data_IF_140272606512
#
_entry.id   IF_140272606512
#
_cell.length_a   1.000
_cell.length_b   1.000
_cell.length_c   1.000
_cell.angle_alpha   90.00
_cell.angle_beta   90.00
_cell.angle_gamma   90.00
#
_symmetry.space_group_name_H-M   'P 1'
#
loop_
_entity.id
_entity.type
_entity.pdbx_description
1 polymer ?
#
# COMPACT_ATOMS: atom_id res chain seq x y z
N UNK A 1 -26.13 38.30 83.70
CA UNK A 1 -27.39 37.22 84.17
C UNK A 1 -28.18 37.03 83.35
N UNK A 2 -28.38 35.89 82.63
CA UNK A 2 -29.75 35.04 82.27
C UNK A 2 -29.52 33.89 80.90
N UNK A 3 -29.03 33.39 81.39
CA UNK A 3 -28.61 31.76 80.40
C UNK A 3 -30.10 31.03 79.62
N UNK A 4 -30.28 31.71 78.66
CA UNK A 4 -31.64 30.60 77.96
C UNK A 4 -31.41 29.45 77.65
N UNK A 5 -31.52 28.39 78.27
CA UNK A 5 -31.31 27.40 78.22
C UNK A 5 -32.86 27.02 77.14
N UNK A 6 -32.60 26.80 76.20
CA UNK A 6 -33.91 25.98 75.58
C UNK A 6 -33.92 24.59 75.56
N UNK A 7 -34.81 24.36 76.37
CA UNK A 7 -35.12 22.77 76.45
C UNK A 7 -35.90 21.95 75.45
N UNK A 8 -35.31 21.85 74.73
CA UNK A 8 -35.83 20.74 73.80
C UNK A 8 -36.78 19.64 74.04
N UNK A 9 -38.04 19.86 73.57
CA UNK A 9 -39.14 18.80 73.58
C UNK A 9 -38.54 17.58 73.48
N UNK A 10 -38.78 16.93 74.47
CA UNK A 10 -38.21 15.00 73.85
C UNK A 10 -39.64 14.87 72.69
N UNK A 11 -38.87 14.05 71.51
CA UNK A 11 -39.28 13.64 70.91
C UNK A 11 -40.94 12.68 70.71
N UNK A 12 -41.68 12.93 70.65
CA UNK A 12 -42.98 11.79 70.49
C UNK A 12 -42.69 10.46 69.96
N UNK A 13 -43.20 9.40 70.72
CA UNK A 13 -42.93 8.09 70.07
C UNK A 13 -42.88 7.91 68.42
N UNK A 14 -44.20 8.79 68.39
CA UNK A 14 -44.79 8.50 66.86
C UNK A 14 -43.91 8.66 66.02
N UNK A 15 -42.96 10.14 66.08
CA UNK A 15 -41.67 10.46 65.39
C UNK A 15 -40.71 10.25 65.33
N UNK A 16 -40.60 9.15 66.34
CA UNK A 16 -39.00 8.40 66.57
C UNK A 16 -39.99 6.99 65.71
N UNK A 17 -40.81 6.21 65.53
CA UNK A 17 -41.14 5.04 64.66
C UNK A 17 -40.68 5.95 63.31
N UNK A 18 -41.45 7.18 62.83
CA UNK A 18 -41.36 7.63 61.83
C UNK A 18 -39.94 7.53 60.85
N UNK A 19 -39.18 8.54 61.88
CA UNK A 19 -37.93 8.24 61.20
C UNK A 19 -37.30 7.33 61.16
N UNK A 20 -37.57 6.11 62.27
CA UNK A 20 -36.92 4.66 61.97
C UNK A 20 -37.36 4.17 61.21
N UNK A 21 -38.66 4.80 60.54
CA UNK A 21 -39.32 3.55 58.80
C UNK A 21 -38.75 4.60 57.84
N UNK A 22 -38.28 6.03 57.73
CA UNK A 22 -37.46 6.71 57.14
C UNK A 22 -36.13 6.04 56.63
N UNK A 23 -35.35 6.20 57.90
CA UNK A 23 -33.82 5.28 57.89
C UNK A 23 -33.85 4.27 57.15
N UNK A 24 -34.44 2.89 57.79
CA UNK A 24 -34.90 2.19 57.13
C UNK A 24 -35.04 1.57 55.80
N UNK A 25 -36.38 3.26 54.81
CA UNK A 25 -36.38 2.97 53.62
C UNK A 25 -34.96 3.22 52.82
N UNK A 26 -34.20 4.81 53.93
CA UNK A 26 -33.24 4.94 52.99
C UNK A 26 -31.88 3.72 52.77
N UNK A 27 -31.85 3.19 53.92
CA UNK A 27 -30.80 2.39 53.99
C UNK A 27 -31.20 0.80 52.57
N UNK A 28 -32.21 0.84 52.41
CA UNK A 28 -32.89 -0.09 51.84
C UNK A 28 -32.11 0.73 49.77
N UNK A 29 -32.70 1.46 49.85
CA UNK A 29 -32.50 2.48 48.85
C UNK A 29 -30.86 2.72 48.49
N UNK A 30 -30.10 2.99 49.39
CA UNK A 30 -28.57 2.92 49.25
C UNK A 30 -27.95 1.66 48.84
N UNK A 31 -28.89 0.38 49.68
CA UNK A 31 -28.08 -0.75 49.63
C UNK A 31 -28.42 -1.25 47.76
N UNK A 32 -29.38 -1.04 47.31
CA UNK A 32 -30.09 -1.20 45.97
C UNK A 32 -29.32 -0.47 45.26
N UNK A 33 -28.82 0.93 45.22
CA UNK A 33 -28.03 1.98 44.51
C UNK A 33 -26.52 1.15 44.29
N UNK A 34 -25.76 0.65 45.74
CA UNK A 34 -24.88 0.18 45.64
C UNK A 34 -24.70 -1.22 45.09
N UNK A 35 -25.42 -2.30 45.04
CA UNK A 35 -25.91 -3.29 44.30
C UNK A 35 -25.95 -3.30 42.43
N UNK A 36 -26.76 -2.09 42.31
CA UNK A 36 -26.33 -1.26 41.12
C UNK A 36 -24.91 -1.12 40.20
N UNK A 37 -24.14 -0.04 41.06
CA UNK A 37 -23.30 0.14 40.53
C UNK A 37 -22.06 -0.51 40.81
N UNK A 38 -22.10 -1.89 41.82
CA UNK A 38 -21.51 -2.66 41.47
C UNK A 38 -21.81 -4.01 40.43
N UNK A 39 -22.92 -4.32 40.00
CA UNK A 39 -23.41 -4.49 38.87
C UNK A 39 -22.66 -3.69 37.34
N UNK A 40 -23.00 -2.96 37.51
CA UNK A 40 -22.54 -2.00 36.53
C UNK A 40 -20.62 -1.98 35.89
N UNK A 41 -19.84 -1.96 37.19
CA UNK A 41 -18.45 -1.95 37.63
C UNK A 41 -18.31 -3.87 36.70
N UNK A 42 -19.02 -4.69 36.90
CA UNK A 42 -18.44 -6.20 36.73
C UNK A 42 -18.65 -6.22 35.49
N UNK A 43 -20.47 -5.42 34.74
CA UNK A 43 -20.14 -5.27 33.46
C UNK A 43 -19.20 -4.71 32.21
N UNK A 44 -18.67 -3.61 33.42
CA UNK A 44 -17.80 -3.07 32.31
C UNK A 44 -16.44 -3.56 32.78
N UNK A 45 -15.95 -4.05 33.71
CA UNK A 45 -14.62 -4.92 33.98
C UNK A 45 -14.95 -6.08 32.78
N UNK A 46 -15.77 -6.83 32.47
CA UNK A 46 -15.95 -7.95 31.81
C UNK A 46 -15.40 -7.02 30.51
N UNK A 47 -16.18 -5.96 30.12
CA UNK A 47 -16.31 -5.79 28.79
C UNK A 47 -15.14 -5.23 28.15
N UNK A 48 -14.36 -4.44 29.37
CA UNK A 48 -12.94 -4.08 29.04
C UNK A 48 -11.91 -5.21 29.01
N UNK A 49 -12.50 -6.69 29.24
CA UNK A 49 -11.56 -7.76 29.88
C UNK A 49 -11.97 -8.54 27.82
N UNK A 50 -12.92 -8.46 27.63
CA UNK A 50 -13.36 -8.94 26.05
C UNK A 50 -12.10 -8.18 25.08
N UNK A 51 -12.67 -6.72 25.14
CA UNK A 51 -11.97 -5.93 24.60
C UNK A 51 -10.55 -5.92 23.70
N UNK A 52 -10.01 -6.09 25.19
CA UNK A 52 -8.37 -6.12 25.45
C UNK A 52 -8.02 -8.04 24.81
N UNK A 53 -8.83 -8.50 24.92
CA UNK A 53 -8.44 -10.20 24.60
C UNK A 53 -8.74 -9.84 23.08
N UNK A 54 -9.71 -9.18 22.38
CA UNK A 54 -9.86 -9.00 20.97
C UNK A 54 -8.59 -8.42 20.11
N UNK A 55 -8.07 -7.11 21.30
CA UNK A 55 -7.01 -6.04 20.27
C UNK A 55 -5.97 -7.16 20.54
N UNK A 56 -5.38 -8.15 21.91
CA UNK A 56 -4.47 -8.84 21.59
C UNK A 56 -4.73 -10.15 20.41
N UNK A 57 -5.48 -10.39 19.62
CA UNK A 57 -5.65 -11.38 18.51
C UNK A 57 -5.40 -10.39 17.75
N UNK A 58 -6.15 -9.13 17.19
CA UNK A 58 -5.81 -8.55 16.18
C UNK A 58 -4.78 -8.24 15.89
N UNK A 59 -3.58 -7.29 17.04
CA UNK A 59 -2.18 -6.96 16.97
C UNK A 59 -1.29 -9.30 16.32
N UNK A 60 -2.01 -9.86 17.27
CA UNK A 60 -1.12 -10.85 16.80
C UNK A 60 -1.07 -11.62 15.31
N UNK A 61 -2.89 -11.43 14.73
CA UNK A 61 -3.01 -11.53 13.45
C UNK A 61 -2.24 -10.49 12.56
N UNK A 62 -1.88 -9.27 13.25
CA UNK A 62 -1.55 -8.37 12.02
C UNK A 62 0.11 -8.37 11.67
N UNK A 63 0.53 -8.45 13.07
CA UNK A 63 2.07 -8.90 13.09
C UNK A 63 2.40 -10.40 12.00
N UNK A 64 1.90 -11.57 12.17
CA UNK A 64 1.27 -12.79 11.04
C UNK A 64 1.11 -11.87 9.88
N UNK A 65 0.55 -11.06 9.37
CA UNK A 65 0.26 -10.93 8.13
C UNK A 65 0.95 -9.60 7.60
N UNK A 66 2.08 -9.17 8.40
CA UNK A 66 3.11 -8.22 7.93
C UNK A 66 4.34 -9.33 7.46
N UNK A 67 4.57 -10.41 8.81
CA UNK A 67 5.50 -11.28 7.99
C UNK A 67 5.60 -12.05 6.86
N UNK A 68 3.86 -12.50 6.56
CA UNK A 68 3.26 -13.08 5.53
C UNK A 68 3.90 -12.25 3.87
N UNK A 69 3.59 -11.24 4.62
CA UNK A 69 4.17 -9.62 3.35
C UNK A 69 5.71 -9.95 3.18
N UNK A 70 6.23 -9.62 4.32
CA UNK A 70 7.56 -9.24 4.58
C UNK A 70 8.05 -10.46 3.18
N UNK A 71 7.62 -11.96 3.27
CA UNK A 71 8.11 -13.33 2.31
C UNK A 71 8.11 -13.85 1.74
N UNK A 72 6.44 -12.85 1.44
CA UNK A 72 5.89 -12.96 -0.37
C UNK A 72 7.14 -11.75 -1.16
N UNK A 73 7.23 -10.69 -0.40
CA UNK A 73 8.22 -9.45 -0.70
C UNK A 73 9.27 -10.06 -1.11
N UNK A 74 10.17 -11.09 -0.51
CA UNK A 74 11.22 -11.55 -0.41
C UNK A 74 11.07 -12.64 -1.83
N UNK A 75 10.28 -13.59 -2.09
CA UNK A 75 10.02 -14.59 -3.18
C UNK A 75 10.03 -13.38 -4.65
N UNK A 76 9.40 -12.66 -4.05
CA UNK A 76 8.94 -11.61 -5.62
C UNK A 76 10.46 -10.76 -5.43
N UNK A 77 11.10 -10.11 -4.75
CA UNK A 77 12.39 -9.43 -4.72
C UNK A 77 13.81 -10.52 -5.38
N UNK A 78 13.32 -12.05 -5.75
CA UNK A 78 14.48 -12.78 -6.05
C UNK A 78 14.62 -12.22 -7.29
N UNK A 79 15.68 -11.54 -7.33
CA UNK A 79 16.22 -10.79 -8.89
C UNK A 79 16.22 -11.99 -9.85
N UNK A 80 15.24 -12.23 -10.95
CA UNK A 80 15.91 -13.23 -12.22
C UNK A 80 16.69 -13.22 -12.85
N UNK A 81 17.36 -11.62 -12.43
CA UNK A 81 18.95 -11.17 -13.44
C UNK A 81 19.89 -12.38 -12.35
N UNK A 82 19.54 -12.09 -11.11
CA UNK A 82 20.75 -12.87 -9.76
C UNK A 82 20.56 -13.83 -10.35
N UNK A 83 19.56 -14.82 -10.68
CA UNK A 83 19.54 -16.23 -10.26
C UNK A 83 20.27 -16.58 -11.96
N UNK A 84 20.09 -15.82 -12.81
CA UNK A 84 20.45 -16.07 -14.41
C UNK A 84 21.95 -15.79 -14.40
N UNK A 85 22.52 -15.06 -13.29
CA UNK A 85 23.81 -14.33 -13.50
C UNK A 85 24.59 -15.26 -12.78
N UNK A 86 24.37 -16.35 -11.31
CA UNK A 86 24.50 -17.14 -10.94
C UNK A 86 24.65 -18.52 -11.85
N UNK A 87 23.62 -18.86 -12.67
CA UNK A 87 24.15 -19.83 -13.20
C UNK A 87 24.76 -19.77 -14.25
N UNK A 88 24.80 -18.79 -14.63
CA UNK A 88 25.67 -18.66 -16.05
C UNK A 88 27.19 -18.58 -15.28
N UNK A 89 27.66 -18.18 -14.33
CA UNK A 89 28.90 -18.14 -13.68
C UNK A 89 28.77 -19.85 -13.43
N UNK A 90 28.42 -20.68 -13.27
CA UNK A 90 28.43 -21.93 -12.73
C UNK A 90 28.45 -22.86 -14.20
N UNK A 91 27.77 -22.39 -15.49
CA UNK A 91 28.15 -23.23 -16.52
C UNK A 91 29.52 -21.96 -17.04
N UNK A 92 30.09 -21.04 -16.55
CA UNK A 92 31.39 -21.19 -17.34
C UNK A 92 32.13 -21.63 -16.30
N UNK A 93 31.90 -21.91 -15.36
CA UNK A 93 33.29 -23.14 -14.77
C UNK A 93 33.14 -24.24 -15.10
N UNK A 94 31.77 -24.94 -15.34
CA UNK A 94 32.09 -26.62 -15.89
C UNK A 94 32.74 -26.05 -17.38
N UNK A 95 32.16 -25.58 -18.38
CA UNK A 95 32.76 -25.00 -19.30
C UNK A 95 34.46 -25.11 -19.22
N UNK A 96 34.94 -24.58 -18.39
CA UNK A 96 36.37 -24.25 -17.77
C UNK A 96 36.70 -25.55 -17.80
N UNK A 97 35.82 -26.80 -17.30
CA UNK A 97 36.24 -27.42 -16.44
C UNK A 97 36.53 -28.75 -17.68
N UNK A 98 35.15 -28.86 -18.37
CA UNK A 98 34.94 -29.55 -19.98
C UNK A 98 36.51 -29.09 -21.28
N UNK A 99 36.75 -27.76 -20.72
CA UNK A 99 38.13 -27.55 -21.94
C UNK A 99 39.43 -27.65 -21.03
N UNK A 100 39.42 -27.71 -19.94
CA UNK A 100 40.60 -28.29 -19.15
C UNK A 100 40.78 -30.04 -19.56
N UNK A 101 40.32 -30.71 -19.52
CA UNK A 101 40.01 -32.03 -19.38
C UNK A 101 40.32 -32.33 -21.12
N UNK A 102 39.76 -31.63 -22.03
CA UNK A 102 39.25 -31.58 -23.53
C UNK A 102 41.14 -31.61 -23.82
N UNK A 103 42.09 -30.85 -22.92
CA UNK A 103 43.02 -30.47 -23.29
C UNK A 103 44.08 -31.44 -22.79
N UNK A 104 43.44 -32.33 -21.89
CA UNK A 104 44.14 -33.58 -21.09
C UNK A 104 44.02 -34.74 -22.57
N UNK A 105 43.39 -35.31 -23.20
CA UNK A 105 43.17 -36.08 -24.08
C UNK A 105 43.94 -36.03 -25.43
N UNK A 106 45.06 -36.87 -26.14
CA UNK A 106 45.94 -36.65 -27.02
C UNK A 106 44.70 -37.91 -27.95
N UNK A 107 44.35 -36.68 -28.81
CA UNK A 107 43.79 -37.11 -30.03
C UNK A 107 44.76 -37.37 -31.24
N UNK A 108 45.07 -39.12 -31.62
CA UNK A 108 45.93 -39.16 -32.77
C UNK A 108 45.96 -38.37 -34.33
N UNK A 109 47.07 -37.92 -34.47
CA UNK A 109 46.96 -37.54 -36.11
C UNK A 109 46.64 -38.18 -36.69
N UNK A 110 45.54 -37.88 -37.68
CA UNK A 110 45.17 -38.02 -39.44
C UNK A 110 43.84 -37.17 -39.90
N UNK A 111 44.60 -36.40 -41.06
CA UNK A 111 43.99 -36.00 -41.66
C UNK A 111 43.54 -34.22 -42.01
N UNK A 112 44.34 -33.37 -41.93
CA UNK A 112 43.84 -32.22 -42.90
C UNK A 112 43.13 -32.41 -44.16
N UNK A 113 42.18 -31.55 -43.82
CA UNK A 113 41.63 -30.91 -45.28
C UNK A 113 42.18 -29.05 -45.36
N UNK A 114 42.84 -28.97 -46.17
CA UNK A 114 42.97 -27.78 -47.01
C UNK A 114 41.85 -26.26 -46.02
N UNK A 115 42.67 -25.85 -45.83
CA UNK A 115 42.85 -23.91 -45.82
C UNK A 115 42.12 -23.78 -47.13
N UNK A 116 40.86 -23.48 -46.67
CA UNK A 116 40.34 -22.10 -47.70
C UNK A 116 39.79 -21.05 -46.70
N UNK A 117 40.64 -20.09 -46.58
CA UNK A 117 39.89 -18.47 -46.35
C UNK A 117 39.29 -18.35 -46.40
N UNK A 118 37.79 -17.19 -45.67
CA UNK A 118 37.49 -16.46 -45.88
C UNK A 118 37.69 -15.51 -44.50
N UNK A 119 39.03 -14.43 -44.66
CA UNK A 119 39.23 -13.82 -44.41
C UNK A 119 37.62 -12.57 -43.64
N UNK A 120 37.58 -12.24 -42.76
CA UNK A 120 36.77 -11.40 -41.93
C UNK A 120 35.36 -10.74 -42.59
N UNK A 121 34.94 -10.45 -41.93
CA UNK A 121 33.22 -9.60 -41.80
C UNK A 121 32.63 -9.69 -40.59
N UNK A 122 33.53 -8.54 -39.87
CA UNK A 122 33.20 -7.82 -38.74
C UNK A 122 33.41 -6.51 -38.97
N UNK A 123 34.09 -5.65 -40.34
CA UNK A 123 33.49 -4.30 -40.75
C UNK A 123 32.73 -3.93 -41.76
N UNK A 124 31.52 -4.01 -41.74
CA UNK A 124 31.04 -3.54 -43.03
C UNK A 124 30.47 -1.39 -42.62
N UNK A 125 31.32 -0.68 -43.39
CA UNK A 125 30.91 0.55 -42.84
C UNK A 125 29.78 0.25 -43.66
N UNK A 126 28.32 1.03 -43.11
CA UNK A 126 26.62 0.65 -43.90
C UNK A 126 27.06 2.18 -44.93
N UNK A 127 27.35 2.09 -45.94
CA UNK A 127 27.32 2.59 -47.60
C UNK A 127 25.80 4.14 -47.13
N UNK A 128 26.24 4.76 -46.99
CA UNK A 128 25.34 5.91 -47.73
C UNK A 128 24.78 6.20 -48.77
N UNK A 129 23.33 5.40 -48.99
CA UNK A 129 22.68 5.97 -49.95
C UNK A 129 22.67 7.44 -49.93
N UNK A 130 23.23 8.35 -51.10
CA UNK A 130 22.84 9.85 -50.86
C UNK A 130 21.30 9.58 -51.58
N UNK A 131 20.62 10.29 -50.47
CA UNK A 131 19.54 10.57 -50.71
C UNK A 131 18.64 11.72 -50.11
N UNK A 132 19.29 13.18 -50.97
CA UNK A 132 18.33 14.23 -50.40
C UNK A 132 16.81 13.37 -50.77
N UNK A 133 16.55 13.64 -49.95
CA UNK A 133 14.97 13.74 -49.26
C UNK A 133 15.04 14.24 -47.87
N UNK A 134 13.84 14.84 -47.61
CA UNK A 134 13.34 15.71 -46.27
C UNK A 134 12.89 14.74 -45.34
N UNK A 135 14.18 13.84 -44.94
CA UNK A 135 13.79 12.96 -43.97
C UNK A 135 13.48 13.77 -42.88
N UNK A 136 12.02 13.85 -41.90
CA UNK A 136 11.63 14.04 -40.85
C UNK A 136 12.86 13.86 -39.25
N UNK A 137 13.48 14.67 -38.81
CA UNK A 137 14.21 14.07 -37.41
C UNK A 137 13.33 12.90 -36.94
N UNK A 138 14.25 12.35 -36.45
CA UNK A 138 13.15 10.80 -35.95
C UNK A 138 12.94 11.22 -34.67
N UNK A 139 11.38 11.25 -34.22
CA UNK A 139 10.53 11.46 -33.75
C UNK A 139 10.99 11.26 -32.38
N UNK A 140 10.87 12.34 -31.42
CA UNK A 140 11.83 12.26 -29.74
C UNK A 140 11.42 10.56 -29.43
N UNK A 141 12.16 9.92 -28.51
CA UNK A 141 12.00 8.85 -28.22
C UNK A 141 11.41 9.02 -26.81
N UNK A 142 10.18 8.75 -26.26
CA UNK A 142 9.10 8.87 -25.65
C UNK A 142 9.52 7.79 -24.49
N UNK A 143 10.75 8.34 -23.25
CA UNK A 143 10.94 7.28 -22.20
C UNK A 143 9.45 7.00 -21.60
N UNK A 144 8.41 6.55 -21.60
CA UNK A 144 7.20 6.62 -20.47
C UNK A 144 8.05 6.72 -18.99
N UNK A 145 8.73 5.57 -19.06
CA UNK A 145 9.03 5.37 -17.49
C UNK A 145 9.95 6.71 -16.70
N UNK A 146 10.83 7.47 -17.57
CA UNK A 146 11.13 8.56 -17.25
C UNK A 146 9.47 9.93 -16.70
N UNK A 147 8.81 9.59 -17.94
CA UNK A 147 7.81 10.73 -17.49
C UNK A 147 6.84 10.02 -16.45
N UNK A 148 6.57 8.33 -16.22
CA UNK A 148 5.92 8.02 -14.93
C UNK A 148 6.98 8.56 -13.28
N UNK A 149 7.79 8.26 -13.49
CA UNK A 149 8.45 8.83 -12.01
C UNK A 149 8.01 10.11 -11.70
N UNK A 150 8.13 10.88 -13.22
CA UNK A 150 7.14 12.73 -12.45
C UNK A 150 5.87 12.71 -12.23
N UNK A 151 5.05 11.61 -12.01
CA UNK A 151 3.96 11.25 -11.65
C UNK A 151 4.03 10.50 -10.12
N UNK A 152 3.34 11.42 -9.45
CA UNK A 152 3.23 10.45 -7.92
C UNK A 152 2.23 9.41 -8.09
N UNK A 153 2.66 8.69 -6.73
CA UNK A 153 2.01 7.28 -6.46
C UNK A 153 0.09 7.89 -5.77
N UNK A 154 -0.83 7.58 -6.04
CA UNK A 154 -2.33 8.22 -5.57
C UNK A 154 -2.77 6.88 -5.07
N UNK A 155 -3.17 7.03 -3.94
CA UNK A 155 -3.97 5.94 -2.83
C UNK A 155 -5.46 6.58 -2.03
N UNK A 156 -5.69 7.58 -2.18
CA UNK A 156 -6.22 8.32 -1.97
C UNK A 156 -6.40 9.20 -0.76
N UNK A 157 -5.41 9.46 -0.39
CA UNK A 157 -5.17 10.12 0.85
C UNK A 157 -3.82 10.97 0.85
N UNK A 158 -2.17 10.66 0.45
CA UNK A 158 -1.33 11.28 0.18
C UNK A 158 -0.77 12.10 -1.04
N UNK A 159 -1.97 12.37 -1.82
CA UNK A 159 -2.05 13.06 -2.60
C UNK A 159 -3.62 14.20 -3.11
N UNK A 160 -3.98 14.82 -3.23
CA UNK A 160 -5.14 15.29 -3.55
C UNK A 160 -5.45 14.42 -5.06
N UNK A 161 -6.76 14.18 -5.51
CA UNK A 161 -7.42 13.80 -6.68
C UNK A 161 -6.67 15.03 -7.51
N UNK A 162 -6.80 16.23 -7.57
CA UNK A 162 -6.75 17.13 -8.46
C UNK A 162 -5.36 17.22 -8.59
N UNK A 163 -3.94 16.98 -7.76
CA UNK A 163 -2.50 17.10 -7.65
C UNK A 163 -2.33 16.05 -8.84
N UNK A 164 -2.59 14.63 -8.35
CA UNK A 164 -2.66 13.45 -9.27
C UNK A 164 -3.08 13.73 -10.68
N UNK A 165 -4.34 13.87 -11.10
CA UNK A 165 -4.95 14.29 -12.27
C UNK A 165 -3.97 15.35 -12.99
N UNK A 166 -2.96 16.35 -12.28
CA UNK A 166 -2.82 17.80 -12.89
C UNK A 166 -1.25 17.12 -13.74
N UNK A 167 -0.53 16.04 -12.94
CA UNK A 167 0.49 15.24 -13.15
C UNK A 167 0.41 14.22 -14.28
N UNK A 168 -0.91 13.72 -14.22
CA UNK A 168 -0.95 12.90 -15.59
C UNK A 168 -1.28 14.03 -16.68
N UNK A 169 -1.89 14.83 -16.57
CA UNK A 169 -2.28 15.81 -18.01
C UNK A 169 -0.91 16.57 -18.19
N UNK A 170 0.37 16.91 -17.61
CA UNK A 170 1.54 17.14 -17.90
C UNK A 170 2.26 15.96 -17.96
N UNK A 171 1.89 14.77 -17.55
CA UNK A 171 2.74 13.80 -18.92
C UNK A 171 1.97 13.27 -19.82
N UNK A 172 0.90 13.66 -20.25
CA UNK A 172 0.19 13.51 -21.57
C UNK A 172 0.92 14.34 -22.30
N UNK A 173 0.87 15.57 -22.49
CA UNK A 173 1.46 16.72 -22.61
C UNK A 173 2.79 16.72 -23.26
N UNK A 174 3.92 15.23 -22.84
CA UNK A 174 5.39 15.08 -23.32
C UNK A 174 4.75 13.45 -24.49
N UNK A 175 3.65 13.15 -24.27
CA UNK A 175 3.69 12.31 -25.18
C UNK A 175 2.63 12.31 -26.17
N UNK A 176 2.95 11.84 -27.40
CA UNK A 176 2.31 12.23 -29.14
C UNK A 176 0.59 11.35 -28.61
N UNK A 177 -0.05 12.05 -29.26
CA UNK A 177 -1.73 11.44 -28.75
C UNK A 177 -1.98 10.24 -28.87
N UNK A 178 -1.13 10.07 -30.22
CA UNK A 178 -0.92 8.50 -30.43
C UNK A 178 -1.37 7.13 -29.51
N UNK A 179 -0.32 7.90 -28.26
CA UNK A 179 0.27 6.87 -27.40
C UNK A 179 -0.65 7.40 -25.61
N UNK A 180 -1.67 8.03 -25.78
CA UNK A 180 -2.38 8.43 -24.78
C UNK A 180 -2.85 6.90 -24.06
N UNK A 181 -3.38 6.05 -24.74
CA UNK A 181 -4.07 4.69 -24.03
C UNK A 181 -2.99 4.18 -23.54
N UNK A 182 -2.26 4.32 -24.25
CA UNK A 182 -0.84 3.02 -23.80
C UNK A 182 -0.24 3.99 -21.89
N UNK A 183 -0.24 5.41 -22.10
CA UNK A 183 0.39 6.09 -20.98
C UNK A 183 -0.58 6.34 -19.99
N UNK A 184 -2.29 5.83 -20.55
CA UNK A 184 -3.26 5.99 -19.14
C UNK A 184 -3.37 4.71 -18.84
N UNK A 185 -2.81 3.30 -19.38
CA UNK A 185 -2.86 2.55 -18.78
C UNK A 185 -1.56 1.90 -17.86
N UNK A 186 -0.31 2.50 -17.81
CA UNK A 186 0.86 2.99 -17.12
C UNK A 186 0.47 3.84 -16.13
N UNK A 187 -0.30 4.86 -16.04
CA UNK A 187 -0.94 5.76 -14.78
C UNK A 187 -2.01 4.72 -13.99
N UNK A 188 -2.67 3.79 -14.00
CA UNK A 188 -3.12 2.85 -13.68
C UNK A 188 -2.67 2.14 -12.89
N UNK A 189 -0.89 1.60 -13.19
CA UNK A 189 -0.17 1.12 -12.22
C UNK A 189 0.57 2.14 -11.06
N UNK A 190 -0.09 3.41 -10.86
CA UNK A 190 0.60 4.33 -10.16
C UNK A 190 -0.78 4.81 -8.74
N UNK A 191 -1.31 3.77 -9.14
CA UNK A 191 -2.90 3.87 -8.25
C UNK A 191 -2.51 3.16 -6.88
N UNK A 192 -2.70 3.11 -6.18
CA UNK A 192 -2.39 2.17 -4.60
C UNK A 192 -3.75 1.94 -3.68
N UNK A 193 -4.11 1.02 -3.36
CA UNK A 193 -4.67 0.52 -1.93
C UNK A 193 -6.22 0.82 -2.73
N UNK A 194 -7.19 1.56 -2.08
CA UNK A 194 -8.44 2.35 -2.25
C UNK A 194 -8.51 2.60 -3.74
N UNK A 195 -7.69 3.24 -3.91
CA UNK A 195 -7.66 4.11 -5.77
C UNK A 195 -7.83 3.31 -6.42
N UNK A 196 -6.53 2.01 -6.56
CA UNK A 196 -6.53 0.74 -7.73
C UNK A 196 -7.99 -0.13 -7.39
N UNK A 197 -8.21 -0.20 -6.33
CA UNK A 197 -10.05 -1.11 -6.53
C UNK A 197 -10.41 -0.15 -6.59
N UNK A 198 -10.93 1.17 -6.52
CA UNK A 198 -11.88 2.39 -7.15
C UNK A 198 -12.19 1.99 -9.08
N UNK A 199 -10.88 1.54 -9.65
CA UNK A 199 -10.99 1.10 -10.94
C UNK A 199 -10.43 0.37 -11.82
N UNK A 200 -10.32 -1.00 -10.46
CA UNK A 200 -10.72 -1.94 -11.10
C UNK A 200 -11.92 -2.62 -12.17
N UNK A 201 -11.50 -3.13 -12.82
CA UNK A 201 -12.55 -3.62 -14.06
C UNK A 201 -12.95 -2.47 -14.88
N UNK A 202 -12.47 -1.42 -14.66
CA UNK A 202 -13.27 -0.14 -15.45
C UNK A 202 -12.04 -0.18 -16.53
N UNK A 203 -12.90 0.30 -17.64
CA UNK A 203 -11.90 0.47 -19.18
C UNK A 203 -11.64 1.94 -19.08
N UNK A 204 -10.20 2.43 -18.78
CA UNK A 204 -9.80 3.64 -19.26
C UNK A 204 -9.03 4.18 -19.92
N UNK A 205 -9.53 4.54 -21.02
CA UNK A 205 -8.46 4.47 -22.09
C UNK A 205 -7.91 5.90 -22.75
N UNK A 206 -8.47 7.17 -21.67
CA UNK A 206 -7.86 8.29 -21.61
C UNK A 206 -7.71 8.68 -20.33
N UNK A 207 -6.22 9.85 -20.45
CA UNK A 207 -6.57 10.71 -18.88
C UNK A 207 -7.71 11.36 -18.32
N UNK A 208 -8.61 11.63 -19.01
CA UNK A 208 -9.92 12.40 -19.17
C UNK A 208 -10.88 11.17 -18.15
N UNK A 209 -11.10 10.13 -18.71
CA UNK A 209 -11.93 8.94 -17.78
C UNK A 209 -11.03 9.06 -16.62
N UNK A 210 -9.59 8.66 -16.80
CA UNK A 210 -9.51 8.14 -15.36
C UNK A 210 -9.68 9.29 -14.33
N UNK A 211 -9.69 10.29 -14.71
CA UNK A 211 -9.14 11.40 -13.96
C UNK A 211 -10.83 12.30 -13.28
N UNK A 212 -11.91 11.56 -14.41
CA UNK A 212 -13.28 11.61 -13.55
C UNK A 212 -13.72 10.64 -12.69
N UNK A 213 -13.38 9.67 -13.41
CA UNK A 213 -13.32 8.34 -11.97
C UNK A 213 -13.05 8.27 -10.71
N UNK A 214 -11.62 8.70 -10.86
CA UNK A 214 -11.44 9.60 -9.57
C UNK A 214 -11.79 10.15 -8.92
N UNK A 215 -12.25 11.72 -9.70
CA UNK A 215 -12.76 12.23 -8.79
C UNK A 215 -14.60 12.01 -8.21
N UNK A 216 -15.17 11.10 -9.13
CA UNK A 216 -16.15 10.50 -8.61
C UNK A 216 -16.38 10.18 -7.40
N UNK A 217 -15.26 8.93 -7.12
CA UNK A 217 -14.71 8.76 -6.08
C UNK A 217 -14.14 9.20 -4.88
N UNK A 218 -13.31 10.01 -5.18
CA UNK A 218 -12.64 11.14 -4.18
C UNK A 218 -12.63 12.49 -4.15
N UNK A 219 -13.64 13.41 -5.49
CA UNK A 219 -13.56 14.43 -5.36
C UNK A 219 -14.74 15.03 -4.31
N UNK A 220 -15.47 14.19 -3.67
CA UNK A 220 -16.43 14.34 -2.87
C UNK A 220 -16.40 15.07 -1.61
N UNK A 221 -14.92 14.99 -1.26
CA UNK A 221 -14.28 15.09 0.00
C UNK A 221 -14.01 16.90 -0.05
N UNK A 222 -14.23 17.63 -1.23
CA UNK A 222 -14.43 19.34 -1.03
C UNK A 222 -15.11 19.52 -0.35
N UNK A 223 -16.17 19.75 -0.80
CA UNK A 223 -17.52 20.31 -1.19
C UNK A 223 -18.61 20.13 0.61
N UNK A 224 -17.85 19.50 1.40
CA UNK A 224 -18.72 18.45 2.47
C UNK A 224 -18.21 19.71 4.06
N UNK A 225 -17.05 20.30 4.13
CA UNK A 225 -16.23 20.85 4.71
C UNK A 225 -16.18 22.95 5.04
N UNK A 226 -16.73 22.91 3.70
CA UNK A 226 -17.36 24.77 3.80
C UNK A 226 -18.62 24.96 3.92
N UNK A 227 -19.60 23.89 4.36
CA UNK A 227 -21.22 24.33 4.45
C UNK A 227 -21.79 24.32 6.00
N UNK A 228 -20.87 24.20 6.94
CA UNK A 228 -21.07 24.06 8.63
C UNK A 228 -19.60 24.59 9.18
N UNK A 229 -19.83 26.30 8.53
CA UNK A 229 -19.44 27.54 9.92
C UNK A 229 -19.92 28.54 9.17
#
# INVERSE_FOLDING_TARGET
METRSKASKPLSEAEIEELQSQLRNKEKQLREQAAALESQQNEFETQKDAAEHDLREIRTSLENKELELRERDARNNKDPAEETLRENAELKRELARLRATALTEPLPLSQQPTVANPTHYWNTPAMFPSQDSWAEPPAPRVYFREILETVPHFDGYNVTVTQFTRACRRAKETVPASSERSLTRMLVNKLRGRAYSAVEGVPCDTIAQLADLLNRVFGEMFYSLHNVL
#
